data_IF_935508376826
#
_entry.id   IF_935508376826
#
_cell.length_a   1.000
_cell.length_b   1.000
_cell.length_c   1.000
_cell.angle_alpha   90.00
_cell.angle_beta   90.00
_cell.angle_gamma   90.00
#
_symmetry.space_group_name_H-M   'P 1'
#
loop_
_entity.id
_entity.type
_entity.pdbx_description
1 polymer ?
#
# COMPACT_ATOMS: atom_id res chain seq x y z
N UNK A 1 16.37 -3.17 -0.84
CA UNK A 1 15.93 -1.43 -0.55
C UNK A 1 17.34 -1.12 0.05
N UNK A 2 17.97 -0.23 -0.51
CA UNK A 2 19.18 0.34 0.01
C UNK A 2 19.11 1.30 1.44
N UNK A 3 19.79 0.50 2.18
CA UNK A 3 20.50 1.29 3.34
C UNK A 3 21.29 1.92 3.35
N UNK A 4 21.21 3.33 2.46
CA UNK A 4 23.30 3.69 2.32
C UNK A 4 24.04 4.21 3.73
N UNK A 5 25.05 4.32 4.12
CA UNK A 5 25.92 5.73 4.80
C UNK A 5 26.60 6.51 3.68
N UNK A 6 26.27 7.47 3.69
CA UNK A 6 25.10 8.73 4.42
C UNK A 6 23.38 8.01 3.97
N UNK A 7 22.79 8.04 4.26
CA UNK A 7 21.02 7.98 4.50
C UNK A 7 20.92 8.75 3.14
N UNK A 8 19.82 8.32 2.43
CA UNK A 8 18.97 8.91 1.24
C UNK A 8 18.76 10.42 1.71
N UNK A 9 17.86 10.44 2.64
CA UNK A 9 18.02 11.78 3.21
C UNK A 9 18.80 12.59 4.02
N UNK A 10 19.78 12.45 3.88
CA UNK A 10 21.38 12.98 4.34
C UNK A 10 21.70 13.40 3.34
N UNK A 11 21.73 12.69 2.50
CA UNK A 11 22.55 13.20 0.87
C UNK A 11 21.27 14.10 0.36
N UNK A 12 20.24 14.08 0.27
CA UNK A 12 18.91 14.98 0.00
C UNK A 12 19.31 16.66 0.63
N UNK A 13 19.95 16.69 2.06
CA UNK A 13 20.15 17.59 2.96
C UNK A 13 20.90 18.19 2.08
N UNK A 14 22.42 17.66 2.17
CA UNK A 14 23.57 18.00 1.78
C UNK A 14 23.29 18.26 0.34
N UNK A 15 22.61 17.81 -0.86
CA UNK A 15 22.62 18.27 -2.17
C UNK A 15 21.64 19.40 -2.28
N UNK A 16 20.29 19.61 -1.86
CA UNK A 16 19.70 21.21 -1.87
C UNK A 16 19.83 21.98 -0.63
N UNK A 17 21.08 21.60 0.37
CA UNK A 17 21.00 22.82 1.55
C UNK A 17 20.06 23.31 2.14
N UNK A 18 19.45 22.49 2.44
CA UNK A 18 18.22 22.39 3.57
C UNK A 18 18.86 23.04 4.81
N UNK A 19 17.73 23.38 5.41
CA UNK A 19 17.64 24.67 6.39
C UNK A 19 18.15 23.24 7.90
N UNK A 20 18.91 23.68 8.74
CA UNK A 20 19.58 22.93 9.91
C UNK A 20 18.96 22.33 10.82
N UNK A 21 17.66 22.75 11.23
CA UNK A 21 16.08 22.40 11.52
C UNK A 21 15.41 21.37 11.28
N UNK A 22 15.92 20.47 9.84
CA UNK A 22 14.88 19.75 9.20
C UNK A 22 14.96 18.21 10.42
N UNK A 23 13.84 17.92 10.60
CA UNK A 23 13.91 16.48 11.06
C UNK A 23 13.19 15.19 9.72
N UNK A 24 14.67 14.62 10.07
CA UNK A 24 14.67 13.87 9.51
C UNK A 24 14.24 11.95 9.61
N UNK A 25 13.35 10.99 9.06
CA UNK A 25 13.50 10.02 9.13
C UNK A 25 13.36 9.24 8.04
N UNK A 26 14.51 8.00 8.36
CA UNK A 26 15.23 7.27 7.41
C UNK A 26 14.10 5.69 7.62
N UNK A 27 12.93 5.80 7.12
CA UNK A 27 12.30 4.71 7.13
C UNK A 27 12.61 3.68 6.24
N UNK A 28 13.20 1.91 6.73
CA UNK A 28 13.71 0.63 6.32
C UNK A 28 13.17 0.20 6.63
N UNK A 29 13.36 -1.70 5.39
CA UNK A 29 12.73 -3.05 6.21
C UNK A 29 11.08 -3.14 5.58
N UNK A 30 10.34 -1.89 5.34
CA UNK A 30 8.79 -2.20 5.45
C UNK A 30 8.69 -2.83 3.77
N UNK A 31 9.05 -2.76 2.69
CA UNK A 31 8.96 -3.24 1.37
C UNK A 31 8.10 -1.93 0.62
N UNK A 32 7.12 -2.71 -0.09
CA UNK A 32 5.93 -1.95 -0.70
C UNK A 32 5.40 -1.17 -0.03
N UNK A 33 4.62 -1.48 1.12
CA UNK A 33 3.99 -0.39 1.88
C UNK A 33 4.81 0.95 2.21
N UNK A 34 6.12 0.99 2.40
CA UNK A 34 6.96 2.09 3.28
C UNK A 34 6.41 3.61 2.61
N UNK A 35 5.89 3.62 1.36
CA UNK A 35 5.43 5.38 1.09
C UNK A 35 3.95 5.54 2.21
N UNK A 36 3.15 4.44 1.91
CA UNK A 36 2.15 4.89 2.87
C UNK A 36 1.94 4.70 4.06
N UNK A 37 2.98 4.02 4.89
CA UNK A 37 3.34 3.92 6.06
C UNK A 37 4.29 5.64 6.59
N UNK A 38 5.18 6.20 5.48
CA UNK A 38 5.57 7.53 5.66
C UNK A 38 4.50 8.45 5.89
N UNK A 39 3.54 8.38 5.53
CA UNK A 39 2.35 8.96 4.79
C UNK A 39 1.61 9.27 6.77
N UNK A 40 1.78 8.33 6.92
CA UNK A 40 0.92 7.81 8.06
C UNK A 40 1.79 8.37 9.29
N UNK A 41 3.15 8.39 9.44
CA UNK A 41 4.23 9.18 10.15
C UNK A 41 4.01 10.33 10.32
N UNK A 42 3.82 11.33 8.94
CA UNK A 42 3.35 12.65 8.76
C UNK A 42 2.22 13.09 9.20
N UNK A 43 1.23 11.98 9.03
CA UNK A 43 0.12 12.32 9.67
C UNK A 43 -0.15 13.12 10.86
N UNK A 44 0.84 12.08 11.83
CA UNK A 44 0.55 11.73 12.76
C UNK A 44 1.30 12.64 13.56
N UNK A 45 2.43 13.38 13.07
CA UNK A 45 3.50 14.27 13.35
C UNK A 45 3.09 15.46 12.51
N UNK A 46 1.85 15.94 12.22
CA UNK A 46 1.15 16.91 11.28
C UNK A 46 0.16 17.01 12.96
N UNK A 47 -0.17 16.10 13.17
CA UNK A 47 -1.39 17.03 14.42
C UNK A 47 -0.48 17.26 15.62
N UNK A 48 0.72 16.91 15.65
CA UNK A 48 1.91 17.91 17.15
C UNK A 48 2.11 19.21 16.67
N UNK A 49 2.81 18.93 15.25
CA UNK A 49 3.48 20.32 14.62
C UNK A 49 2.35 20.49 14.24
N UNK A 50 2.16 22.32 14.06
CA UNK A 50 1.28 22.87 13.33
C UNK A 50 1.76 23.85 12.11
N UNK A 51 1.41 23.94 10.61
CA UNK A 51 2.10 24.92 9.70
C UNK A 51 3.23 24.35 9.42
N UNK A 52 3.08 23.28 9.24
CA UNK A 52 4.62 22.61 8.52
C UNK A 52 4.47 22.12 7.52
N UNK A 53 5.48 21.85 6.62
CA UNK A 53 6.05 21.27 5.52
C UNK A 53 6.42 19.75 5.34
N UNK A 54 6.13 18.57 4.76
CA UNK A 54 6.50 17.71 4.98
C UNK A 54 6.88 17.23 3.38
N UNK A 55 7.93 16.63 3.37
CA UNK A 55 8.56 15.74 2.27
C UNK A 55 8.80 14.45 2.23
N UNK A 56 7.96 13.47 1.36
CA UNK A 56 7.76 12.01 1.64
C UNK A 56 8.50 11.90 0.40
N UNK A 57 9.79 11.19 0.67
CA UNK A 57 10.46 10.50 -0.75
C UNK A 57 10.63 8.99 -0.37
N UNK A 58 10.37 8.14 -1.50
CA UNK A 58 10.60 7.24 -1.44
C UNK A 58 11.15 6.56 -3.18
N UNK A 59 12.08 5.85 -2.53
CA UNK A 59 13.10 5.14 -3.81
C UNK A 59 13.40 3.17 -3.79
N UNK A 60 13.32 3.39 -4.83
CA UNK A 60 13.38 1.65 -4.99
C UNK A 60 14.69 1.73 -5.92
N UNK A 61 15.66 0.51 -5.58
CA UNK A 61 16.49 0.13 -6.44
C UNK A 61 16.57 -1.11 -6.22
N UNK A 62 16.53 -2.22 -7.28
CA UNK A 62 16.94 -3.01 -7.49
C UNK A 62 18.02 -3.85 -7.91
N UNK A 63 18.75 -3.30 -8.24
CA UNK A 63 20.16 -3.54 -8.89
C UNK A 63 21.32 -4.43 -7.89
N UNK A 64 21.45 -3.96 -6.88
CA UNK A 64 22.35 -5.14 -5.31
C UNK A 64 21.35 -5.80 -5.10
N UNK A 65 20.17 -6.49 -5.11
CA UNK A 65 19.45 -7.87 -4.83
C UNK A 65 18.91 -8.65 -6.09
N UNK A 66 19.54 -8.70 -7.08
CA UNK A 66 19.41 -9.60 -8.21
C UNK A 66 19.43 -10.85 -7.48
N UNK A 67 18.81 -11.88 -7.87
CA UNK A 67 18.89 -13.25 -7.26
C UNK A 67 19.20 -14.14 -8.60
N UNK A 68 20.33 -14.32 -8.44
CA UNK A 68 21.78 -15.36 -9.62
C UNK A 68 20.65 -17.02 -9.40
N UNK A 69 20.54 -17.40 -8.37
CA UNK A 69 19.95 -18.82 -8.08
C UNK A 69 18.71 -19.22 -9.16
N UNK A 70 18.62 -20.64 -8.84
CA UNK A 70 17.53 -21.57 -9.62
C UNK A 70 16.30 -21.25 -8.99
N UNK A 71 15.81 -21.11 -7.73
CA UNK A 71 14.80 -21.53 -7.39
C UNK A 71 13.56 -20.50 -7.54
N UNK A 72 12.44 -21.12 -8.30
CA UNK A 72 11.50 -20.11 -8.66
C UNK A 72 10.55 -19.23 -8.07
N UNK A 73 10.54 -19.79 -7.09
CA UNK A 73 10.03 -18.45 -5.47
C UNK A 73 10.56 -17.50 -5.48
N UNK A 74 11.92 -17.72 -5.62
CA UNK A 74 12.73 -16.38 -5.40
C UNK A 74 13.60 -15.66 -7.09
N UNK A 75 13.08 -16.39 -7.91
CA UNK A 75 12.89 -16.22 -9.28
C UNK A 75 12.06 -14.69 -9.83
N UNK A 76 10.73 -15.13 -9.20
CA UNK A 76 9.58 -14.39 -9.10
C UNK A 76 9.68 -12.72 -9.19
N UNK A 77 10.27 -12.46 -8.15
CA UNK A 77 10.62 -11.32 -7.38
C UNK A 77 12.10 -10.39 -8.09
N UNK A 78 12.47 -11.19 -9.12
CA UNK A 78 13.30 -10.52 -10.20
C UNK A 78 13.33 -9.66 -11.04
N UNK A 79 13.93 -8.51 -11.61
CA UNK A 79 13.15 -7.11 -12.10
C UNK A 79 13.11 -7.56 -13.48
N UNK A 80 13.45 -8.41 -14.11
CA UNK A 80 13.01 -8.78 -14.94
C UNK A 80 11.43 -9.21 -15.30
N UNK A 81 10.76 -9.96 -14.05
CA UNK A 81 9.46 -10.26 -14.01
C UNK A 81 8.55 -9.12 -13.04
N UNK A 82 8.82 -8.96 -11.87
CA UNK A 82 7.82 -8.16 -11.53
C UNK A 82 8.34 -6.81 -10.49
N UNK A 83 9.82 -6.58 -9.98
CA UNK A 83 10.35 -5.29 -9.69
C UNK A 83 10.35 -4.54 -10.48
N UNK A 84 10.41 -3.23 -10.35
CA UNK A 84 11.32 -1.80 -11.23
C UNK A 84 12.17 -1.14 -10.69
N UNK A 85 12.72 -0.47 -10.86
CA UNK A 85 13.28 0.79 -10.23
C UNK A 85 12.70 1.58 -10.09
N UNK A 86 12.59 2.54 -9.30
CA UNK A 86 11.73 4.00 -9.38
C UNK A 86 11.83 4.95 -8.39
N UNK A 87 11.31 5.82 -7.93
CA UNK A 87 11.25 7.06 -7.07
C UNK A 87 10.03 7.67 -7.05
N UNK A 88 9.51 8.13 -6.14
CA UNK A 88 8.48 9.31 -5.83
C UNK A 88 8.75 9.94 -5.13
N UNK A 89 8.02 11.74 -4.58
CA UNK A 89 8.51 12.46 -3.79
C UNK A 89 6.83 12.90 -3.87
N UNK A 90 6.40 13.04 -2.60
CA UNK A 90 5.46 13.80 -2.13
C UNK A 90 5.14 15.14 -1.08
N UNK A 91 4.81 16.28 -1.32
CA UNK A 91 4.99 17.44 -0.34
C UNK A 91 3.38 17.64 0.28
N UNK A 92 3.70 17.28 1.60
CA UNK A 92 2.49 17.48 2.30
C UNK A 92 2.54 18.30 3.33
N UNK A 93 1.68 18.97 3.76
CA UNK A 93 1.13 20.22 4.45
C UNK A 93 -0.04 20.39 5.38
N UNK A 94 0.30 20.68 6.71
CA UNK A 94 -0.89 21.41 7.47
C UNK A 94 -1.51 22.57 7.89
N UNK A 95 -0.88 23.40 6.51
CA UNK A 95 -1.22 24.84 6.70
C UNK A 95 -2.53 25.43 6.21
N UNK A 96 -3.42 25.39 6.61
CA UNK A 96 -4.61 26.20 6.13
C UNK A 96 -5.13 26.60 4.94
N UNK A 97 -4.00 27.97 5.00
CA UNK A 97 -4.38 28.51 3.70
C UNK A 97 -3.95 28.58 2.39
N UNK A 98 -3.18 26.79 2.29
CA UNK A 98 -2.38 26.21 1.10
C UNK A 98 -3.43 25.42 0.73
N UNK A 99 -4.66 25.23 1.04
CA UNK A 99 -5.88 24.70 1.23
C UNK A 99 -6.21 24.85 -0.41
N UNK A 100 -6.43 25.95 -0.70
CA UNK A 100 -6.72 25.82 -2.03
C UNK A 100 -5.65 25.56 -3.24
N UNK A 101 -4.63 25.08 -3.09
CA UNK A 101 -3.31 24.53 -3.69
C UNK A 101 -3.34 23.05 -3.56
N UNK A 102 -3.94 22.43 -2.45
CA UNK A 102 -3.64 21.30 -2.50
C UNK A 102 -4.48 20.01 -3.47
N UNK A 103 -4.13 19.23 -4.03
CA UNK A 103 -4.21 18.20 -5.49
C UNK A 103 -5.27 17.59 -5.00
N UNK A 104 -4.89 16.76 -3.35
CA UNK A 104 -5.73 15.82 -2.80
C UNK A 104 -5.34 15.98 -1.12
N UNK A 105 -6.55 15.60 -0.31
CA UNK A 105 -6.81 16.07 0.74
C UNK A 105 -7.11 14.38 1.55
N UNK A 106 -5.92 13.96 2.13
CA UNK A 106 -6.26 12.75 3.59
C UNK A 106 -7.45 12.99 4.22
N UNK A 107 -8.38 12.31 3.93
CA UNK A 107 -9.31 12.26 5.27
C UNK A 107 -9.20 10.94 6.32
N UNK A 108 -8.90 10.28 5.68
CA UNK A 108 -9.01 8.82 6.73
C UNK A 108 -7.61 7.78 6.13
N UNK A 109 -7.11 7.50 6.90
CA UNK A 109 -5.60 6.11 6.89
C UNK A 109 -6.18 5.07 8.01
N UNK A 110 -6.29 3.64 7.60
CA UNK A 110 -5.99 2.99 8.48
C UNK A 110 -5.01 2.25 8.26
N UNK A 111 -3.82 1.27 9.11
CA UNK A 111 -2.69 0.47 9.14
C UNK A 111 -2.94 -0.63 9.80
N UNK A 112 -2.79 -2.02 9.12
CA UNK A 112 -3.15 -3.23 10.12
C UNK A 112 -2.17 -3.61 9.74
N UNK A 113 -1.37 -4.54 10.79
CA UNK A 113 -0.22 -5.11 11.11
C UNK A 113 -0.52 -6.99 11.04
N UNK A 114 -0.16 -7.58 10.12
CA UNK A 114 -0.53 -8.92 10.60
C UNK A 114 0.67 -10.44 10.97
N UNK A 115 1.71 -9.26 11.19
CA UNK A 115 2.73 -10.02 11.29
C UNK A 115 2.64 -11.06 12.78
N UNK A 116 1.80 -11.19 12.91
CA UNK A 116 2.11 -11.97 14.55
C UNK A 116 1.86 -13.04 13.93
N UNK A 117 0.93 -13.46 12.75
CA UNK A 117 0.17 -14.54 12.00
C UNK A 117 1.75 -15.27 11.55
N UNK A 118 2.17 -16.42 11.57
CA UNK A 118 3.27 -17.22 10.78
C UNK A 118 2.99 -17.16 9.47
N UNK A 119 2.07 -17.54 8.90
CA UNK A 119 1.23 -17.55 7.26
C UNK A 119 2.08 -16.31 6.73
N UNK A 120 1.98 -15.28 7.77
CA UNK A 120 2.07 -13.93 7.02
C UNK A 120 3.25 -13.51 7.48
N UNK A 121 3.67 -13.65 8.34
CA UNK A 121 5.48 -13.08 8.61
C UNK A 121 6.23 -14.02 7.29
N UNK A 122 6.11 -15.12 7.20
CA UNK A 122 6.91 -15.87 6.19
C UNK A 122 6.53 -15.30 4.68
N UNK A 123 5.18 -14.46 4.56
CA UNK A 123 5.15 -14.23 3.19
C UNK A 123 5.85 -14.10 2.08
N UNK A 124 6.75 -13.27 2.44
CA UNK A 124 7.64 -12.03 2.36
C UNK A 124 8.89 -11.72 2.86
N UNK A 125 9.50 -12.87 2.42
CA UNK A 125 10.92 -12.61 3.73
C UNK A 125 12.12 -12.88 2.20
N UNK A 126 13.37 -12.00 3.12
CA UNK A 126 14.84 -11.97 2.21
C UNK A 126 15.48 -13.62 2.80
N UNK A 127 15.72 -13.85 2.39
CA UNK A 127 16.60 -15.64 2.60
C UNK A 127 17.61 -15.90 1.73
N UNK A 128 18.65 -16.89 2.10
CA UNK A 128 19.41 -17.24 1.27
C UNK A 128 19.26 -18.71 1.32
N UNK A 129 19.57 -19.19 -0.65
CA UNK A 129 19.22 -20.24 -1.28
C UNK A 129 19.97 -21.37 -0.70
N UNK A 130 20.44 -22.62 -1.17
CA UNK A 130 20.93 -23.37 -0.51
C UNK A 130 22.35 -22.97 -1.57
N UNK A 131 22.65 -22.33 -1.93
CA UNK A 131 23.82 -22.26 -2.76
C UNK A 131 24.33 -20.52 -2.31
N UNK A 132 23.92 -20.56 -1.21
CA UNK A 132 24.46 -19.46 -0.86
C UNK A 132 23.93 -17.96 -1.45
N UNK A 133 23.09 -17.84 -2.41
CA UNK A 133 22.51 -16.67 -3.38
C UNK A 133 21.33 -15.85 -2.61
N UNK A 134 21.57 -14.88 -2.07
CA UNK A 134 20.50 -13.99 -1.76
C UNK A 134 19.16 -13.31 -2.37
N UNK A 135 18.14 -13.76 -1.90
CA UNK A 135 16.72 -13.65 -2.75
C UNK A 135 15.49 -13.27 -2.08
N UNK A 136 14.85 -12.45 -2.55
CA UNK A 136 13.28 -12.39 -2.12
C UNK A 136 12.45 -13.87 -2.37
N UNK A 137 12.06 -14.64 -1.14
CA UNK A 137 11.28 -15.68 -0.89
C UNK A 137 10.03 -15.28 -0.71
N UNK A 138 8.91 -15.14 -2.38
CA UNK A 138 7.23 -15.10 -1.73
C UNK A 138 6.66 -16.75 -2.04
N UNK A 139 6.11 -16.90 -0.56
CA UNK A 139 5.37 -18.03 -0.37
C UNK A 139 3.98 -18.09 -1.21
N UNK A 140 3.03 -19.06 -1.57
CA UNK A 140 2.09 -19.01 -2.60
C UNK A 140 0.86 -18.48 -1.62
N UNK A 141 1.27 -18.22 -0.10
CA UNK A 141 0.14 -18.40 0.83
C UNK A 141 0.13 -16.43 1.04
N UNK A 142 1.15 -16.10 0.39
CA UNK A 142 1.11 -14.60 -0.14
C UNK A 142 0.09 -13.51 -0.64
N UNK A 143 -0.77 -13.88 -1.63
CA UNK A 143 -2.62 -13.55 -2.14
C UNK A 143 -3.47 -13.52 -0.95
N UNK A 144 -3.54 -14.62 0.26
CA UNK A 144 -4.43 -14.82 0.61
C UNK A 144 -4.55 -14.14 2.34
N UNK A 145 -3.06 -13.78 2.43
CA UNK A 145 -2.22 -13.12 3.76
C UNK A 145 -2.91 -11.62 3.24
N UNK A 146 -2.61 -10.86 2.60
CA UNK A 146 -2.97 -9.80 1.43
C UNK A 146 -4.44 -9.63 1.54
N UNK A 147 -5.18 -10.42 0.96
CA UNK A 147 -6.54 -10.49 0.97
C UNK A 147 -7.22 -10.10 2.47
N UNK A 148 -6.23 -11.36 3.64
CA UNK A 148 -6.60 -10.70 4.95
C UNK A 148 -6.90 -9.77 5.33
N UNK A 149 -5.90 -9.24 5.32
CA UNK A 149 -4.93 -7.85 5.81
C UNK A 149 -5.91 -6.73 4.79
N UNK A 150 -6.35 -6.32 3.90
CA UNK A 150 -7.10 -5.89 3.16
C UNK A 150 -9.26 -5.83 3.66
N UNK A 151 -9.38 -6.77 3.83
CA UNK A 151 -10.42 -7.27 4.46
C UNK A 151 -11.10 -6.42 5.64
N UNK A 152 -9.59 -6.58 6.58
CA UNK A 152 -9.28 -6.28 7.81
C UNK A 152 -9.68 -4.46 7.95
N UNK A 153 -8.58 -3.75 6.63
CA UNK A 153 -8.58 -2.79 6.65
C UNK A 153 -10.12 -2.11 6.21
N UNK A 154 -10.53 -2.48 5.26
CA UNK A 154 -12.31 -2.41 4.95
C UNK A 154 -13.09 -2.12 5.44
N UNK A 155 -13.20 -3.32 6.66
CA UNK A 155 -14.48 -3.45 7.87
C UNK A 155 -14.27 -2.12 8.80
N UNK A 156 -12.86 -1.47 8.50
CA UNK A 156 -13.12 0.12 9.17
C UNK A 156 -13.26 0.92 8.33
N UNK A 157 -12.69 0.96 7.68
CA UNK A 157 -12.85 2.47 6.44
C UNK A 157 -13.87 2.19 5.59
N UNK A 158 -14.80 1.42 5.29
CA UNK A 158 -15.52 1.30 4.21
C UNK A 158 -16.88 2.21 5.00
N UNK A 159 -16.82 2.01 6.44
CA UNK A 159 -18.09 2.53 7.62
C UNK A 159 -18.09 4.23 7.40
N UNK A 160 -16.32 4.52 7.04
CA UNK A 160 -15.78 6.05 6.98
C UNK A 160 -16.60 6.50 5.54
N UNK A 161 -16.15 6.17 4.69
CA UNK A 161 -15.97 6.43 3.52
C UNK A 161 -17.26 6.43 2.63
N UNK A 162 -18.11 5.13 3.05
CA UNK A 162 -19.50 5.16 2.67
C UNK A 162 -20.63 5.99 2.55
N UNK A 163 -21.43 6.56 1.87
CA UNK A 163 -22.72 7.26 2.34
C UNK A 163 -23.65 6.65 3.90
N UNK A 164 -24.15 7.30 4.72
CA UNK A 164 -25.00 6.45 5.55
C UNK A 164 -26.41 5.30 4.72
N UNK A 165 -27.04 5.78 3.67
CA UNK A 165 -27.74 5.21 2.68
C UNK A 165 -27.76 4.01 2.35
N UNK A 166 -26.40 3.33 1.66
CA UNK A 166 -26.11 2.28 1.16
C UNK A 166 -25.08 1.21 2.76
N UNK A 167 -24.62 1.66 3.68
CA UNK A 167 -24.77 1.06 4.56
C UNK A 167 -25.70 0.50 5.27
N UNK A 168 -27.13 1.42 5.32
CA UNK A 168 -28.31 1.09 5.52
C UNK A 168 -28.75 0.09 4.98
N UNK A 169 -28.88 0.27 3.64
CA UNK A 169 -29.64 -1.06 2.39
C UNK A 169 -28.69 -2.23 2.82
N UNK A 170 -27.41 -1.92 3.03
CA UNK A 170 -26.67 -3.49 2.92
C UNK A 170 -26.85 -4.31 4.53
N UNK A 171 -27.04 -3.42 5.70
CA UNK A 171 -27.69 -3.45 6.85
C UNK A 171 -28.71 -4.24 6.32
N UNK A 172 -30.05 -3.64 5.72
CA UNK A 172 -31.08 -4.16 6.20
C UNK A 172 -31.00 -5.79 5.07
N UNK A 173 -30.31 -5.66 3.80
CA UNK A 173 -30.59 -6.88 2.89
C UNK A 173 -29.93 -8.29 4.08
N UNK A 174 -28.76 -8.05 4.59
CA UNK A 174 -27.91 -8.11 5.16
C UNK A 174 -28.99 -9.64 6.55
N UNK A 175 -30.03 -8.20 7.32
CA UNK A 175 -30.64 -8.56 7.94
C UNK A 175 -31.73 -9.61 7.37
N UNK A 176 -32.23 -9.24 6.36
CA UNK A 176 -33.38 -9.97 5.47
C UNK A 176 -33.17 -11.23 4.99
N UNK A 177 -31.62 -11.17 4.75
CA UNK A 177 -31.24 -12.68 3.92
C UNK A 177 -30.59 -13.42 5.24
N UNK A 178 -30.42 -13.07 6.29
CA UNK A 178 -30.16 -14.15 7.31
C UNK A 178 -31.44 -14.42 8.00
N UNK A 179 -32.43 -14.11 7.73
CA UNK A 179 -33.99 -14.68 8.09
C UNK A 179 -34.76 -15.42 6.81
N UNK A 180 -34.46 -15.00 5.28
CA UNK A 180 -34.49 -15.78 4.60
C UNK A 180 -33.42 -16.53 3.67
N UNK A 181 -33.21 -17.45 4.65
CA UNK A 181 -32.18 -18.62 3.58
C UNK A 181 -32.03 -18.91 2.18
N UNK A 182 -32.59 -17.62 1.42
CA UNK A 182 -32.56 -17.62 -0.08
C UNK A 182 -31.25 -16.99 -0.50
N UNK A 183 -30.61 -17.90 -1.39
CA UNK A 183 -29.37 -17.40 -2.40
C UNK A 183 -29.78 -17.09 -3.78
N UNK A 184 -29.57 -15.70 -3.47
CA UNK A 184 -30.07 -14.54 -4.48
C UNK A 184 -28.44 -14.45 -4.76
N UNK A 185 -27.55 -14.05 -6.27
CA UNK A 185 -26.24 -13.66 -6.64
C UNK A 185 -26.23 -11.93 -6.79
N UNK A 186 -25.43 -11.73 -6.22
CA UNK A 186 -24.61 -10.19 -6.34
C UNK A 186 -25.82 -8.84 -5.14
N UNK A 187 -25.80 -9.21 -4.31
CA UNK A 187 -26.01 -8.11 -2.79
C UNK A 187 -24.83 -7.91 -2.37
N UNK A 188 -23.71 -7.69 -3.22
CA UNK A 188 -22.40 -6.95 -2.39
C UNK A 188 -22.39 -5.51 -2.44
N UNK A 189 -21.71 -5.31 -1.09
CA UNK A 189 -21.77 -3.53 -0.99
C UNK A 189 -20.76 -2.86 -1.95
N UNK A 190 -21.85 -1.94 -2.33
CA UNK A 190 -21.36 -1.18 -3.40
C UNK A 190 -20.59 0.12 -3.62
N UNK A 191 -19.25 -0.41 -3.11
CA UNK A 191 -18.19 0.72 -3.19
C UNK A 191 -17.79 1.94 -4.01
N UNK A 192 -18.85 1.51 -5.22
CA UNK A 192 -18.36 2.83 -6.18
C UNK A 192 -19.23 3.93 -5.89
N UNK A 193 -20.02 4.00 -5.25
CA UNK A 193 -21.03 4.84 -4.28
C UNK A 193 -20.78 5.80 -3.47
N UNK A 194 -19.64 5.80 -2.99
CA UNK A 194 -18.93 6.63 -2.17
C UNK A 194 -17.27 6.78 -2.66
N UNK A 195 -16.84 5.83 -3.53
CA UNK A 195 -15.03 6.26 -4.25
C UNK A 195 -15.33 5.84 -5.95
N UNK A 196 -14.25 6.94 -6.06
CA UNK A 196 -14.99 7.19 -7.06
C UNK A 196 -13.14 6.76 -7.89
N UNK A 197 -12.34 6.90 -7.56
CA UNK A 197 -11.07 6.26 -7.79
C UNK A 197 -10.48 5.12 -7.20
N UNK A 198 -9.73 4.46 -7.18
CA UNK A 198 -9.08 2.84 -6.87
C UNK A 198 -7.95 3.08 -7.40
N UNK A 199 -6.46 3.58 -6.55
CA UNK A 199 -5.61 2.56 -6.58
C UNK A 199 -5.10 1.63 -5.44
N UNK A 200 -4.53 0.53 -6.69
CA UNK A 200 -4.30 -0.50 -5.67
C UNK A 200 -2.82 -0.68 -6.12
N UNK A 201 -2.08 -1.09 -4.87
CA UNK A 201 -0.85 -1.56 -5.27
C UNK A 201 0.06 -2.54 -6.06
N UNK A 202 0.25 -2.37 -7.73
CA UNK A 202 0.44 -3.27 -8.36
C UNK A 202 1.21 -4.23 -8.14
N UNK A 203 1.72 -5.27 -7.31
CA UNK A 203 2.64 -6.38 -7.01
C UNK A 203 2.58 -7.40 -8.10
N UNK A 204 1.73 -7.55 -8.71
CA UNK A 204 1.40 -8.48 -9.80
C UNK A 204 -0.06 -8.49 -10.39
N UNK A 205 0.15 -9.17 -11.44
CA UNK A 205 -1.22 -9.42 -12.80
C UNK A 205 -2.34 -10.29 -11.72
N UNK A 206 -2.01 -11.18 -11.35
CA UNK A 206 -2.84 -11.73 -10.00
C UNK A 206 -3.28 -10.94 -9.10
N UNK A 207 -2.26 -10.45 -7.81
CA UNK A 207 -3.11 -9.50 -6.91
C UNK A 207 -4.21 -8.53 -7.72
N UNK A 208 -3.58 -7.92 -9.06
CA UNK A 208 -4.67 -6.69 -8.89
C UNK A 208 -5.62 -7.59 -9.63
N UNK A 209 -5.61 -8.46 -10.39
CA UNK A 209 -7.13 -9.25 -10.82
C UNK A 209 -8.17 -10.08 -9.62
N UNK A 210 -7.24 -10.55 -8.39
CA UNK A 210 -8.09 -11.23 -7.38
C UNK A 210 -8.75 -9.83 -6.22
N UNK A 211 -7.83 -8.46 -6.66
CA UNK A 211 -8.32 -7.65 -5.69
C UNK A 211 -9.66 -6.86 -6.28
N UNK A 212 -9.69 -7.01 -7.66
CA UNK A 212 -10.51 -6.05 -8.55
C UNK A 212 -12.00 -7.44 -8.44
N UNK A 213 -11.77 -8.18 -8.54
CA UNK A 213 -12.91 -9.17 -8.17
C UNK A 213 -13.52 -9.20 -7.04
N UNK A 214 -12.83 -8.89 -5.69
CA UNK A 214 -13.03 -8.82 -4.18
C UNK A 214 -13.45 -7.54 -4.03
N UNK A 215 -13.02 -6.48 -4.87
CA UNK A 215 -14.10 -5.41 -4.36
C UNK A 215 -15.10 -4.90 -5.29
N UNK A 216 -15.47 -5.72 -6.39
CA UNK A 216 -16.78 -5.47 -7.52
C UNK A 216 -16.30 -4.28 -8.54
N UNK A 217 -14.54 -4.38 -8.89
CA UNK A 217 -14.24 -3.10 -9.74
C UNK A 217 -14.54 -3.83 -11.08
N UNK A 218 -14.27 -2.98 -11.86
CA UNK A 218 -14.26 -3.08 -13.28
C UNK A 218 -12.91 -2.63 -14.01
N UNK A 219 -12.97 -3.08 -15.15
CA UNK A 219 -11.63 -2.93 -15.86
C UNK A 219 -11.46 -1.31 -16.01
N UNK A 220 -11.91 -0.01 -16.29
CA UNK A 220 -11.68 0.84 -16.08
C UNK A 220 -11.01 1.64 -14.64
N UNK A 221 -11.67 1.20 -13.41
CA UNK A 221 -11.35 1.24 -12.10
C UNK A 221 -10.10 0.53 -11.73
N UNK A 222 -9.65 -0.05 -12.41
CA UNK A 222 -8.30 -0.97 -12.41
C UNK A 222 -7.03 -0.76 -13.70
N UNK A 223 -7.47 0.00 -14.57
CA UNK A 223 -6.76 0.49 -15.63
C UNK A 223 -5.60 1.60 -15.09
N UNK A 224 -5.42 2.11 -14.41
CA UNK A 224 -4.46 3.03 -13.73
C UNK A 224 -3.31 1.89 -13.12
N UNK A 225 -3.43 1.31 -12.25
CA UNK A 225 -3.18 -0.18 -11.69
C UNK A 225 -2.31 -0.83 -12.85
N UNK A 226 -3.30 -1.11 -13.44
CA UNK A 226 -2.49 -1.83 -14.54
C UNK A 226 -1.66 -1.55 -15.71
N UNK A 227 -1.55 -0.22 -15.71
CA UNK A 227 -1.13 0.64 -16.69
C UNK A 227 0.67 0.71 -16.18
N UNK A 228 0.45 0.62 -14.44
CA UNK A 228 1.74 1.04 -13.88
C UNK A 228 2.61 -0.18 -13.16
N UNK A 229 1.92 -1.52 -13.96
CA UNK A 229 2.27 -3.04 -14.32
C UNK A 229 3.13 -2.99 -15.31
N UNK A 230 2.79 -2.33 -16.69
CA UNK A 230 3.52 -2.76 -17.73
C UNK A 230 4.69 -1.52 -17.64
#
# INVERSE_FOLDING_TARGET
>A
MISSVPSIPARMINRYKMREDVKVFNLSGMGCSASVIAVDLVNHLFQTYKNQFAIVVSSESLSPNWYVGKERSMMLPNPNILFRIGGCSLLLTNKRELKHRAILKLNHLVRTHVGSIDEAYGSCTRIEDDQGNCGFFLTKNLPKAAAKAVSMNLRVLVPKMLPLRELIRYSMVTYWRNKSKTSSPESGLNLKSGIYYFCIHPGGRAVIDAMGRSLGLNEYDLEPTRMALH
#
